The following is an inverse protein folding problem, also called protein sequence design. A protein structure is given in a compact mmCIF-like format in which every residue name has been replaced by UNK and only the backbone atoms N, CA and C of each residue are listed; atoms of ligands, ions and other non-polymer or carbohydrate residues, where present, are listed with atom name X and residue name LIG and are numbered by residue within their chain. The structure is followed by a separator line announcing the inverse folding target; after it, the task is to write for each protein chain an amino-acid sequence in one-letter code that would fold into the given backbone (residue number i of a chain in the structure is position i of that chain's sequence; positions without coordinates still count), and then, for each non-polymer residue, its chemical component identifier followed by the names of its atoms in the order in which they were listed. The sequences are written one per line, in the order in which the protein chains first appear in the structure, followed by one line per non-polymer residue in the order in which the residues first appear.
data_IF_974267818596
#
_entry.id   IF_974267818596
#
_cell.length_a   1.000
_cell.length_b   1.000
_cell.length_c   1.000
_cell.angle_alpha   90.00
_cell.angle_beta   90.00
_cell.angle_gamma   90.00
#
_symmetry.space_group_name_H-M   'P 1'
#
loop_
_entity.id
_entity.type
_entity.pdbx_description
1 polymer ?
#
# COMPACT_ATOMS: atom_id res chain seq x y z
N UNK A 1 22.22 -2.38 -9.84
CA UNK A 1 21.15 -2.64 -8.80
C UNK A 1 20.55 -0.25 -8.32
N UNK A 2 21.35 0.12 -8.33
CA UNK A 2 20.69 1.56 -8.60
C UNK A 2 19.84 2.07 -9.83
N UNK A 3 20.34 1.53 -11.00
CA UNK A 3 19.28 1.49 -12.16
C UNK A 3 18.33 0.69 -12.35
N UNK A 4 18.18 -0.55 -11.56
CA UNK A 4 17.13 -1.37 -11.80
C UNK A 4 15.86 -0.60 -10.60
N UNK A 5 16.27 0.21 -9.41
CA UNK A 5 15.47 0.66 -7.96
C UNK A 5 15.24 1.87 -8.58
N UNK A 6 15.18 2.47 -10.08
CA UNK A 6 14.90 3.79 -9.99
C UNK A 6 14.81 3.96 -11.28
N UNK A 7 14.27 2.53 -12.10
CA UNK A 7 13.12 2.22 -12.72
C UNK A 7 11.71 1.67 -12.05
N UNK A 8 11.96 0.62 -11.56
CA UNK A 8 11.01 0.02 -10.65
C UNK A 8 10.13 0.90 -9.95
N UNK A 9 11.10 2.09 -9.24
CA UNK A 9 10.12 3.49 -8.41
C UNK A 9 9.45 4.53 -9.71
N UNK A 10 10.15 4.88 -10.73
CA UNK A 10 9.30 5.32 -11.96
C UNK A 10 7.98 4.67 -12.74
N UNK A 11 8.10 3.40 -13.14
CA UNK A 11 7.31 2.50 -13.05
C UNK A 11 5.82 2.34 -12.26
N UNK A 12 6.82 2.38 -10.98
CA UNK A 12 5.77 2.10 -9.80
C UNK A 12 4.49 3.56 -9.79
N UNK A 13 5.04 4.88 -9.85
CA UNK A 13 4.59 6.36 -9.93
C UNK A 13 4.44 6.23 -10.91
N UNK A 14 4.04 5.73 -11.94
CA UNK A 14 3.41 5.77 -12.93
C UNK A 14 2.09 5.02 -12.81
N UNK A 15 2.22 4.09 -12.38
CA UNK A 15 1.40 2.96 -12.20
C UNK A 15 0.77 3.44 -11.11
N UNK A 16 0.77 4.35 -9.78
CA UNK A 16 -0.28 4.87 -9.39
C UNK A 16 -0.92 5.95 -9.78
N UNK A 17 -0.49 6.81 -10.15
CA UNK A 17 -0.88 7.82 -11.16
C UNK A 17 -1.89 7.63 -12.08
N UNK A 18 -1.64 6.43 -12.37
CA UNK A 18 -2.72 5.86 -14.12
C UNK A 18 -4.26 5.08 -12.77
N UNK A 19 -3.07 4.95 -11.73
CA UNK A 19 -4.82 4.07 -10.99
C UNK A 19 -5.85 4.66 -10.32
N UNK A 20 -4.91 5.84 -9.84
CA UNK A 20 -5.27 6.85 -8.61
C UNK A 20 -5.80 8.01 -8.89
N UNK A 21 -6.97 8.51 -8.48
CA UNK A 21 -7.46 10.10 -8.82
C UNK A 21 -7.83 10.70 -7.27
N UNK A 22 -7.26 11.96 -7.72
CA UNK A 22 -7.48 13.07 -6.17
C UNK A 22 -9.01 12.68 -5.43
N UNK A 23 -8.60 12.82 -4.30
CA UNK A 23 -10.04 12.19 -3.30
C UNK A 23 -9.49 10.99 -3.39
N UNK A 24 -9.00 10.22 -4.01
CA UNK A 24 -9.60 8.50 -3.92
C UNK A 24 -9.19 7.84 -2.49
N UNK A 25 -9.95 7.21 -2.10
CA UNK A 25 -9.51 6.31 -0.74
C UNK A 25 -8.37 5.35 -1.14
N UNK A 26 -7.15 5.30 -0.52
CA UNK A 26 -6.31 3.90 -0.86
C UNK A 26 -5.63 3.39 0.30
N UNK A 27 -5.60 1.88 0.18
CA UNK A 27 -5.08 1.10 1.03
C UNK A 27 -3.36 0.69 0.84
N UNK A 28 -2.30 0.93 1.15
CA UNK A 28 -1.16 0.27 0.97
C UNK A 28 -0.81 -0.56 1.78
N UNK A 29 -0.71 -2.42 1.45
CA UNK A 29 -0.33 -3.12 2.30
C UNK A 29 0.77 -3.19 2.20
N UNK A 30 1.38 -3.50 3.32
CA UNK A 30 2.88 -4.06 3.50
C UNK A 30 4.02 -2.48 2.48
N UNK A 31 3.20 -1.29 3.51
CA UNK A 31 3.70 -0.03 3.17
C UNK A 31 5.36 -0.09 3.67
N UNK A 32 6.19 -1.02 4.59
CA UNK A 32 7.57 -0.81 4.80
C UNK A 32 7.63 0.52 5.76
N UNK A 33 8.59 0.84 5.04
CA UNK A 33 9.23 2.20 5.63
C UNK A 33 8.40 3.24 5.15
N UNK A 34 7.73 3.21 4.52
CA UNK A 34 6.59 4.29 3.93
C UNK A 34 7.35 5.02 2.25
N UNK A 35 7.53 4.20 1.38
CA UNK A 35 8.76 4.05 -0.02
C UNK A 35 7.71 5.27 -0.58
N UNK A 36 6.59 4.65 -0.41
CA UNK A 36 5.71 5.06 -1.65
C UNK A 36 4.45 6.69 -0.70
N UNK A 37 5.00 6.75 0.65
CA UNK A 37 4.37 7.76 0.50
C UNK A 37 3.99 9.68 -0.56
N UNK A 38 5.09 9.56 -0.67
CA UNK A 38 5.37 11.04 -1.68
C UNK A 38 4.26 10.28 -2.93
N UNK A 39 4.86 9.19 -3.67
CA UNK A 39 3.70 9.10 -4.61
C UNK A 39 2.16 9.24 -4.46
N UNK A 40 1.66 8.57 -3.01
CA UNK A 40 0.63 8.41 -3.07
C UNK A 40 -0.05 10.09 -2.71
N UNK A 41 1.10 11.23 -1.81
CA UNK A 41 0.52 12.29 -1.94
C UNK A 41 0.55 13.32 -3.20
N UNK A 42 1.08 12.91 -3.85
CA UNK A 42 1.43 13.72 -4.81
C UNK A 42 0.03 13.11 -6.00
N UNK A 43 -0.37 11.86 -5.92
CA UNK A 43 -1.63 11.66 -6.60
C UNK A 43 -2.98 12.00 -6.01
N UNK A 44 -2.74 12.73 -5.01
CA UNK A 44 -3.58 13.21 -4.07
C UNK A 44 -4.66 12.31 -3.47
N UNK A 45 -4.30 11.20 -2.76
CA UNK A 45 -5.12 10.42 -2.39
C UNK A 45 -4.97 10.64 -0.77
N UNK A 46 -6.33 10.13 -0.46
CA UNK A 46 -6.56 9.65 1.03
C UNK A 46 -6.18 8.47 1.36
N UNK A 47 -5.19 8.31 2.48
CA UNK A 47 -3.93 6.76 2.10
C UNK A 47 -4.35 6.59 3.76
N UNK A 48 -4.07 5.03 3.91
CA UNK A 48 -4.38 3.87 4.50
C UNK A 48 -3.35 3.18 4.52
N UNK A 49 -2.60 2.70 5.66
CA UNK A 49 -1.14 1.57 5.24
C UNK A 49 -0.96 0.75 6.22
N UNK A 50 -0.43 -0.44 6.08
CA UNK A 50 -0.57 -1.38 7.24
C UNK A 50 0.59 -2.10 6.90
N UNK A 51 1.64 -2.48 8.05
CA UNK A 51 2.95 -3.45 7.81
C UNK A 51 2.70 -4.09 9.31
N UNK A 52 3.08 -4.76 9.18
CA UNK A 52 3.34 -5.84 9.99
C UNK A 52 4.76 -5.59 11.18
N UNK A 53 5.50 -5.21 10.52
CA UNK A 53 6.78 -4.90 11.01
C UNK A 53 7.08 -3.78 12.00
N UNK A 54 6.78 -3.96 12.92
CA UNK A 54 6.81 -2.25 13.93
C UNK A 54 7.52 -1.39 14.26
N UNK A 55 8.90 -1.82 13.58
CA UNK A 55 9.88 -0.96 13.08
C UNK A 55 9.78 -0.03 11.80
N UNK A 56 9.59 -1.11 10.60
CA UNK A 56 9.29 -0.51 9.66
C UNK A 56 7.98 0.69 9.85
N UNK A 57 7.13 0.10 10.73
CA UNK A 57 5.80 1.53 10.55
C UNK A 57 6.10 2.44 11.46
N UNK A 58 6.93 2.40 12.23
CA UNK A 58 7.36 3.85 13.26
C UNK A 58 8.17 4.50 12.28
N UNK A 59 9.04 4.15 11.11
CA UNK A 59 9.45 4.70 10.65
C UNK A 59 8.69 5.16 9.24
N UNK A 60 7.71 4.63 9.13
CA UNK A 60 6.74 4.80 7.69
C UNK A 60 5.91 6.33 9.11
N UNK A 61 5.33 5.86 10.07
CA UNK A 61 4.94 7.23 10.57
C UNK A 61 5.73 8.45 10.73
N UNK A 62 6.92 8.35 11.15
CA UNK A 62 8.37 9.54 11.54
C UNK A 62 7.86 10.48 10.19
N UNK A 63 8.03 9.19 9.09
CA UNK A 63 8.23 9.68 7.58
C UNK A 63 7.08 10.79 7.20
N UNK A 64 5.89 10.19 7.31
CA UNK A 64 4.45 10.87 7.11
C UNK A 64 4.54 11.98 8.20
N UNK A 65 4.84 12.46 8.87
CA UNK A 65 4.90 13.78 9.59
C UNK A 65 5.84 14.30 9.68
N UNK A 66 6.98 14.12 9.04
CA UNK A 66 7.95 14.90 8.70
C UNK A 66 7.92 15.77 7.16
N UNK A 67 6.91 14.78 6.45
CA UNK A 67 6.13 15.30 5.12
C UNK A 67 4.99 16.16 5.04
N UNK A 68 4.23 15.73 6.72
CA UNK A 68 2.70 16.69 6.80
C UNK A 68 1.85 15.70 6.30
N UNK A 69 1.67 14.55 5.61
CA UNK A 69 0.69 13.75 5.71
C UNK A 69 0.28 13.49 6.50
N UNK A 70 -1.18 12.67 6.38
CA UNK A 70 -2.23 12.48 7.75
C UNK A 70 -2.30 11.10 6.75
N UNK A 71 -2.34 9.71 7.64
CA UNK A 71 -2.37 8.52 7.36
C UNK A 71 -3.15 7.81 8.44
N UNK A 72 -3.94 6.73 7.83
CA UNK A 72 -4.28 5.85 8.65
C UNK A 72 -3.48 4.97 8.75
N UNK A 73 -2.38 4.49 10.12
CA UNK A 73 -1.62 3.93 10.19
C UNK A 73 -2.43 2.43 11.00
N UNK A 74 -2.26 1.21 10.19
CA UNK A 74 -2.74 -0.13 10.89
C UNK A 74 -1.47 -1.20 11.46
N UNK A 75 -0.92 -1.33 12.43
CA UNK A 75 0.09 -2.48 12.86
C UNK A 75 -0.38 -3.58 12.38
N UNK A 76 0.27 -4.95 11.16
CA UNK A 76 0.08 -5.89 10.52
C UNK A 76 -0.59 -6.06 9.33
N UNK A 77 -1.19 -7.16 8.90
CA UNK A 77 -1.23 -7.24 7.58
C UNK A 77 -3.07 -6.83 7.20
N UNK A 78 -3.14 -6.69 6.24
CA UNK A 78 -4.47 -6.73 5.35
C UNK A 78 -5.55 -6.92 6.09
N UNK A 79 -5.93 -7.85 7.28
CA UNK A 79 -6.70 -8.69 8.24
C UNK A 79 -6.46 -7.31 9.34
N UNK A 80 -5.53 -6.60 9.59
CA UNK A 80 -5.41 -6.04 10.61
C UNK A 80 -6.27 -4.13 10.16
N UNK A 81 -6.57 -4.02 8.56
CA UNK A 81 -7.25 -2.65 8.42
C UNK A 81 -8.79 -3.18 8.87
N UNK A 82 -9.50 -2.02 8.30
CA UNK A 82 -10.90 -2.38 8.58
C UNK A 82 -11.28 -2.72 7.19
N UNK A 83 -12.51 -3.44 7.60
CA UNK A 83 -13.16 -3.78 6.04
C UNK A 83 -14.33 -3.06 5.46
N UNK A 84 -13.70 -1.43 5.33
CA UNK A 84 -14.11 -0.72 4.54
C UNK A 84 -13.66 -0.82 2.85
N UNK A 85 -14.78 -0.12 1.99
CA UNK A 85 -14.19 0.16 0.83
C UNK A 85 -13.17 1.12 0.35
N UNK A 86 -12.33 0.63 -0.74
CA UNK A 86 -11.35 1.24 -1.22
C UNK A 86 -11.17 1.31 -2.32
N UNK A 87 -10.81 2.45 -3.02
CA UNK A 87 -10.63 2.94 -4.35
C UNK A 87 -9.67 2.38 -5.03
N UNK A 88 -8.48 2.30 -4.25
CA UNK A 88 -7.64 1.39 -4.65
C UNK A 88 -7.27 0.47 -3.79
N UNK A 89 -6.38 -0.87 -3.95
CA UNK A 89 -5.54 -1.45 -3.37
C UNK A 89 -4.14 -1.49 -3.16
N UNK A 90 -3.13 -1.19 -3.20
CA UNK A 90 -2.16 -1.58 -3.57
C UNK A 90 -1.26 -2.60 -2.36
N UNK A 91 -0.99 -3.66 -3.09
CA UNK A 91 -0.49 -4.58 -2.29
C UNK A 91 1.12 -5.25 -2.48
N UNK A 92 1.59 -5.21 -1.72
CA UNK A 92 3.02 -5.39 -1.12
C UNK A 92 3.53 -6.07 -0.90
N UNK A 93 4.05 -7.73 -1.63
CA UNK A 93 4.44 -9.14 -1.11
C UNK A 93 5.43 -9.16 -1.42
N UNK A 94 6.65 -10.16 -0.66
CA UNK A 94 7.45 -10.74 -1.26
C UNK A 94 7.17 -12.40 -2.17
N UNK A 95 7.71 -12.19 -3.31
CA UNK A 95 7.50 -13.48 -4.21
C UNK A 95 7.33 -14.77 -3.50
N UNK A 96 8.05 -15.00 -2.61
CA UNK A 96 8.45 -16.10 -1.50
C UNK A 96 7.14 -16.63 -1.56
N UNK A 97 6.05 -15.49 -0.82
CA UNK A 97 4.80 -15.71 -0.30
C UNK A 97 4.19 -16.48 -1.39
N UNK A 98 4.41 -16.54 -2.60
CA UNK A 98 3.37 -17.43 -3.50
C UNK A 98 3.84 -18.32 -3.87
N UNK A 99 4.72 -18.28 -3.76
CA UNK A 99 5.08 -20.05 -4.17
C UNK A 99 5.26 -20.79 -2.60
N UNK A 100 5.31 -20.19 -1.45
CA UNK A 100 5.33 -21.42 -0.28
C UNK A 100 4.04 -21.31 0.41
N UNK A 101 3.56 -20.75 -0.01
CA UNK A 101 1.32 -20.46 0.58
C UNK A 101 0.88 -19.90 -0.45
N UNK A 102 0.32 -21.03 -1.04
CA UNK A 102 -0.61 -20.69 -2.31
C UNK A 102 -1.79 -20.42 -1.29
N UNK A 103 -2.47 -20.75 -0.40
CA UNK A 103 -3.50 -20.79 0.52
C UNK A 103 -3.44 -19.12 0.67
N UNK A 104 -2.52 -18.89 1.37
CA UNK A 104 -2.50 -17.28 2.09
C UNK A 104 -2.60 -16.47 0.91
N UNK A 105 -2.01 -16.93 -0.32
CA UNK A 105 -2.20 -15.83 -1.46
C UNK A 105 -3.75 -15.92 -1.75
N UNK A 106 -4.22 -16.70 -2.08
CA UNK A 106 -5.76 -16.57 -2.35
C UNK A 106 -6.14 -16.41 -1.37
N UNK A 107 -6.37 -16.19 -0.07
CA UNK A 107 -6.37 -15.67 1.24
C UNK A 107 -6.75 -14.11 1.07
N UNK A 108 -5.42 -13.48 0.75
CA UNK A 108 -5.22 -12.32 0.65
C UNK A 108 -5.91 -11.69 -0.46
N UNK A 109 -6.15 -12.41 -1.73
CA UNK A 109 -6.80 -12.10 -2.94
C UNK A 109 -8.29 -11.68 -2.47
N UNK A 110 -9.30 -12.33 -1.68
CA UNK A 110 -10.47 -12.38 -1.54
C UNK A 110 -10.26 -11.29 -0.29
N UNK A 111 -9.14 -11.11 0.47
CA UNK A 111 -10.05 -9.85 1.43
C UNK A 111 -9.22 -8.84 0.56
N UNK A 112 -8.23 -8.42 -0.11
CA UNK A 112 -7.98 -7.54 -1.06
C UNK A 112 -9.75 -7.16 -1.77
N UNK A 113 -10.38 -8.09 -2.67
CA UNK A 113 -11.20 -8.01 -3.25
C UNK A 113 -12.57 -7.61 -2.45
N UNK A 114 -12.50 -7.58 -1.12
CA UNK A 114 -13.80 -7.22 0.11
C UNK A 114 -13.30 -6.07 0.64
N UNK A 115 -12.20 -5.36 0.00
CA UNK A 115 -12.19 -4.21 0.51
C UNK A 115 -11.94 -2.62 -0.46
N UNK A 116 -12.31 -3.56 -2.21
CA UNK A 116 -12.58 -2.73 -3.12
C UNK A 116 -13.83 -2.33 -3.60
N UNK A 117 -14.29 -1.10 -3.96
CA UNK A 117 -15.29 -0.36 -4.15
C UNK A 117 -15.63 -1.18 -5.38
N UNK A 118 -16.56 -1.17 -5.73
CA UNK A 118 -17.16 -1.91 -7.84
C UNK A 118 -16.38 -0.82 -8.57
N UNK A 119 -15.45 -1.34 -9.33
CA UNK A 119 -14.78 -1.08 -10.27
C UNK A 119 -13.64 -0.14 -10.02
N UNK A 120 -12.85 -0.90 -8.46
CA UNK A 120 -11.77 -0.49 -8.05
C UNK A 120 -10.90 -0.81 -8.48
N UNK A 121 -9.45 -0.54 -7.88
CA UNK A 121 -8.33 -1.61 -8.43
C UNK A 121 -7.36 -1.72 -7.78
#
# INVERSE_FOLDING_TARGET
MEEIRKYHNESKRLLIQSATREGDSILDVGCGFGGDLQKWKHAGANISMCEPNSDALKEAKSRAKNMKIRVNFYEGDIFACPQRKYDVVCYNFALHYIFESPKLFETSLLAIKNRLKPGGQ
#
